data_IF_499610284479
#
_entry.id   IF_499610284479
#
_cell.length_a   1.000
_cell.length_b   1.000
_cell.length_c   1.000
_cell.angle_alpha   90.00
_cell.angle_beta   90.00
_cell.angle_gamma   90.00
#
_symmetry.space_group_name_H-M   'P 1'
#
loop_
_entity.id
_entity.type
_entity.pdbx_description
1 polymer ?
#
# COMPACT_ATOMS: atom_id res chain seq x y z
N UNK A 1 -15.15 -25.25 8.52
CA UNK A 1 -13.94 -24.75 8.52
C UNK A 1 -13.12 -24.19 7.41
N UNK A 2 -13.14 -22.44 7.48
CA UNK A 2 -12.65 -21.77 6.41
C UNK A 2 -11.53 -21.27 6.64
N UNK A 3 -10.54 -21.47 6.71
CA UNK A 3 -9.39 -21.04 7.19
C UNK A 3 -9.12 -19.77 5.91
N UNK A 4 -9.31 -18.50 7.02
CA UNK A 4 -9.06 -17.30 5.66
C UNK A 4 -7.52 -16.59 6.68
N UNK A 5 -6.81 -16.86 5.98
CA UNK A 5 -5.58 -16.13 6.30
C UNK A 5 -5.27 -15.05 6.39
N UNK A 6 -5.30 -14.74 7.72
CA UNK A 6 -5.57 -13.83 8.20
C UNK A 6 -4.45 -12.55 7.85
N UNK A 7 -4.84 -12.01 6.32
CA UNK A 7 -4.06 -10.65 5.35
C UNK A 7 -4.79 -9.79 5.86
N UNK A 8 -4.05 -9.03 6.33
CA UNK A 8 -4.56 -7.68 6.57
C UNK A 8 -5.07 -6.99 5.14
N UNK A 9 -6.17 -7.31 5.00
CA UNK A 9 -6.79 -6.69 3.45
C UNK A 9 -7.11 -4.95 3.39
N UNK A 10 -5.70 -4.85 2.98
CA UNK A 10 -5.58 -3.08 2.57
C UNK A 10 -6.34 -3.17 1.40
N UNK A 11 -7.86 -3.03 1.51
CA UNK A 11 -8.59 -2.67 0.13
C UNK A 11 -8.00 -1.47 -0.55
N UNK A 12 -7.23 -1.75 -1.82
CA UNK A 12 -7.36 -0.81 -2.67
C UNK A 12 -8.77 -0.73 -3.43
N UNK A 13 -9.12 0.51 -3.15
CA UNK A 13 -10.69 0.42 -4.25
C UNK A 13 -9.98 1.27 -5.37
N UNK A 14 -9.96 0.23 -6.46
CA UNK A 14 -9.50 0.81 -7.86
C UNK A 14 -10.79 0.77 -8.29
N UNK A 15 -11.39 1.87 -8.89
CA UNK A 15 -12.40 2.39 -9.40
C UNK A 15 -12.67 2.13 -10.65
N UNK A 16 -13.35 2.15 -11.89
CA UNK A 16 -13.46 1.52 -13.26
C UNK A 16 -13.11 2.61 -13.78
N UNK A 17 -13.57 3.81 -13.20
CA UNK A 17 -13.14 5.22 -13.91
C UNK A 17 -12.21 5.75 -12.81
N UNK A 18 -10.56 5.60 -13.20
CA UNK A 18 -9.82 6.29 -12.09
C UNK A 18 -9.85 7.84 -11.79
N UNK A 19 -10.29 7.92 -10.73
CA UNK A 19 -9.79 9.81 -10.53
C UNK A 19 -8.29 10.22 -10.74
N UNK A 20 -8.47 11.34 -11.67
CA UNK A 20 -7.16 12.30 -11.84
C UNK A 20 -5.82 11.83 -11.23
N UNK A 21 -6.58 12.43 -9.91
CA UNK A 21 -5.26 12.34 -8.88
C UNK A 21 -6.49 11.84 -7.35
N UNK A 22 -5.62 11.74 -6.68
CA UNK A 22 -6.77 11.44 -5.18
C UNK A 22 -5.04 11.42 -3.86
N UNK A 23 -6.33 11.68 -2.47
CA UNK A 23 -4.89 11.51 -1.60
C UNK A 23 -5.73 10.83 -0.53
N UNK A 24 -4.84 9.95 0.31
CA UNK A 24 -5.07 8.95 1.09
C UNK A 24 -4.73 9.51 2.64
N UNK A 25 -5.64 9.76 3.94
CA UNK A 25 -4.97 9.68 4.70
C UNK A 25 -4.91 8.82 5.76
N UNK A 26 -3.83 8.36 5.96
CA UNK A 26 -2.45 7.30 6.50
C UNK A 26 -2.86 7.54 8.01
N UNK A 27 -2.67 6.73 8.79
CA UNK A 27 -2.38 6.52 10.14
C UNK A 27 -2.22 4.98 10.77
N UNK A 28 -0.97 4.80 10.87
CA UNK A 28 0.15 5.30 11.29
C UNK A 28 1.24 5.33 9.92
N UNK A 29 1.87 6.80 9.88
CA UNK A 29 2.40 6.94 8.81
C UNK A 29 3.30 5.61 8.16
N UNK A 30 3.86 5.60 7.37
CA UNK A 30 4.77 4.66 6.76
C UNK A 30 5.88 5.18 6.08
N UNK A 31 6.52 6.41 5.42
CA UNK A 31 7.45 6.60 5.29
C UNK A 31 9.10 6.40 5.58
N UNK A 32 9.49 5.83 6.59
CA UNK A 32 10.50 5.60 7.49
C UNK A 32 10.68 4.17 8.07
N UNK A 33 9.30 3.27 7.82
CA UNK A 33 9.48 1.80 7.85
C UNK A 33 10.65 1.29 7.17
N UNK A 34 11.62 0.60 7.07
CA UNK A 34 12.34 -0.27 6.57
C UNK A 34 11.60 -1.76 6.40
N UNK A 35 12.50 -2.72 5.73
CA UNK A 35 11.91 -3.97 5.40
C UNK A 35 11.69 -4.71 6.59
N UNK A 36 12.79 -4.78 7.60
CA UNK A 36 12.90 -5.34 9.23
C UNK A 36 12.56 -4.66 9.94
N UNK A 37 12.53 -3.29 9.99
CA UNK A 37 12.48 -2.43 10.98
C UNK A 37 11.15 -1.32 10.68
N UNK A 38 10.78 -1.10 12.10
CA UNK A 38 9.98 0.03 12.91
C UNK A 38 10.48 1.23 12.75
N UNK A 39 10.48 2.52 12.75
CA UNK A 39 10.86 4.07 12.94
C UNK A 39 10.23 4.95 13.00
N UNK A 40 10.16 5.80 13.59
CA UNK A 40 9.51 7.14 13.49
C UNK A 40 8.02 7.10 13.60
N UNK A 41 7.58 5.91 14.40
CA UNK A 41 5.67 5.87 14.17
C UNK A 41 5.31 4.63 12.86
N UNK A 42 6.49 4.63 12.09
CA UNK A 42 5.90 3.77 10.99
C UNK A 42 6.47 2.44 10.77
N UNK A 43 5.46 1.76 11.36
CA UNK A 43 5.38 0.44 11.20
C UNK A 43 5.35 -0.51 9.76
N UNK A 44 4.61 -0.10 8.42
CA UNK A 44 4.70 -0.21 7.31
C UNK A 44 5.12 0.68 6.33
N UNK A 45 5.97 0.48 5.11
CA UNK A 45 6.22 1.79 4.31
C UNK A 45 5.08 1.49 3.39
N UNK A 46 3.86 1.95 3.50
CA UNK A 46 2.64 2.39 3.01
C UNK A 46 2.66 2.48 1.16
N UNK A 47 3.83 3.80 1.14
CA UNK A 47 4.14 4.17 -0.25
C UNK A 47 4.86 3.40 -1.10
N UNK A 48 5.96 2.51 -0.50
CA UNK A 48 6.40 1.53 -1.10
C UNK A 48 5.52 0.24 -1.34
N UNK A 49 4.97 -0.11 -0.62
CA UNK A 49 3.83 -1.16 -0.44
C UNK A 49 3.16 -1.13 -1.55
N UNK A 50 2.22 0.17 -1.78
CA UNK A 50 1.29 0.74 -2.85
C UNK A 50 1.91 0.56 -3.91
N UNK A 51 3.22 1.28 -4.29
CA UNK A 51 4.44 1.36 -5.80
C UNK A 51 4.01 -0.10 -6.10
N UNK A 52 4.93 -1.23 -5.19
CA UNK A 52 4.71 -2.44 -5.16
C UNK A 52 3.87 -3.01 -5.69
N UNK A 53 2.98 -2.82 -5.19
CA UNK A 53 0.96 -3.95 -5.16
C UNK A 53 0.62 -2.86 -6.57
N UNK A 54 1.28 -1.62 -7.41
CA UNK A 54 1.16 -1.04 -8.74
C UNK A 54 1.69 -1.29 -9.59
N UNK A 55 2.63 -1.59 -9.68
CA UNK A 55 3.63 -2.21 -10.41
C UNK A 55 3.07 -3.82 -11.04
N UNK A 56 3.19 -4.88 -9.53
CA UNK A 56 2.29 -5.99 -9.86
C UNK A 56 0.97 -6.16 -10.26
N UNK A 57 0.14 -5.57 -10.27
CA UNK A 57 -0.88 -5.60 -10.53
C UNK A 57 -1.91 -5.01 -11.75
N UNK A 58 -0.91 -3.47 -12.10
CA UNK A 58 -1.22 -2.70 -13.51
C UNK A 58 -0.17 -2.67 -13.93
N UNK A 59 0.45 -3.17 -14.07
CA UNK A 59 1.78 -3.30 -14.86
C UNK A 59 2.69 -1.72 -15.08
N UNK A 60 2.45 -0.99 -13.94
CA UNK A 60 3.09 0.62 -14.19
C UNK A 60 4.68 0.40 -14.34
N UNK A 61 5.16 0.75 -15.40
CA UNK A 61 6.58 0.39 -15.55
C UNK A 61 7.57 1.67 -14.42
N UNK A 62 7.39 2.52 -14.24
CA UNK A 62 8.06 3.20 -13.51
C UNK A 62 7.05 4.42 -12.58
N UNK A 63 7.31 4.42 -11.00
CA UNK A 63 6.69 5.44 -10.16
C UNK A 63 7.77 6.15 -9.38
N UNK A 64 7.52 7.49 -9.15
CA UNK A 64 8.09 8.11 -9.12
C UNK A 64 8.29 8.67 -7.75
#
# INVERSE_FOLDING_TARGET
TTLVPHTSHVSLCVPSVSPQNGFAVIRPPGHHAEESTAMGFCFFNSVAISAKLLQQKLSVGRIL
#
